data_IF_756872101281
#
_entry.id   IF_756872101281
#
_cell.length_a   1.000
_cell.length_b   1.000
_cell.length_c   1.000
_cell.angle_alpha   90.00
_cell.angle_beta   90.00
_cell.angle_gamma   90.00
#
_symmetry.space_group_name_H-M   'P 1'
#
loop_
_entity.id
_entity.type
_entity.pdbx_description
1 polymer ?
#
# COMPACT_ATOMS: atom_id res chain seq x y z
N UNK A 1 -54.27 -7.65 17.80
CA UNK A 1 -55.71 -8.35 17.83
C UNK A 1 -56.13 -6.53 18.62
N UNK A 2 -57.47 -6.32 18.34
CA UNK A 2 -58.42 -5.30 19.23
C UNK A 2 -59.01 -5.77 19.46
N UNK A 3 -59.47 -5.76 21.07
CA UNK A 3 -60.51 -5.80 22.20
C UNK A 3 -61.73 -5.41 21.80
N UNK A 4 -62.92 -5.49 22.35
CA UNK A 4 -64.28 -4.80 22.68
C UNK A 4 -64.48 -3.61 22.85
N UNK A 5 -62.97 -3.25 23.00
CA UNK A 5 -62.70 -1.89 24.39
C UNK A 5 -61.90 -0.60 23.56
N UNK A 6 -61.68 -1.29 22.15
CA UNK A 6 -60.85 -0.41 21.25
C UNK A 6 -58.87 -0.02 22.01
N UNK A 7 -59.04 -1.29 22.91
CA UNK A 7 -57.20 -1.32 23.48
C UNK A 7 -56.55 -1.96 21.92
N UNK A 8 -55.62 -1.29 21.51
CA UNK A 8 -54.78 -1.90 20.46
C UNK A 8 -53.27 -1.43 21.08
N UNK A 9 -53.10 -3.36 21.35
CA UNK A 9 -51.79 -3.71 21.83
C UNK A 9 -50.95 -3.26 20.97
N UNK A 10 -49.82 -2.55 20.55
CA UNK A 10 -48.66 -2.88 19.48
C UNK A 10 -47.51 -3.33 20.46
N UNK A 11 -47.54 -4.24 20.02
CA UNK A 11 -45.24 -5.13 19.87
C UNK A 11 -44.52 -4.81 19.00
N UNK A 12 -43.80 -3.74 19.11
CA UNK A 12 -42.71 -3.72 18.09
C UNK A 12 -41.50 -4.60 18.70
N UNK A 13 -41.16 -5.46 17.41
CA UNK A 13 -40.23 -6.44 17.23
C UNK A 13 -39.11 -5.79 16.34
N UNK A 14 -37.87 -5.28 16.95
CA UNK A 14 -37.35 -4.53 16.33
C UNK A 14 -36.56 -5.80 15.65
N UNK A 15 -36.31 -5.69 14.45
CA UNK A 15 -35.10 -6.40 13.62
C UNK A 15 -34.00 -5.84 13.25
N UNK A 16 -33.21 -6.19 14.06
CA UNK A 16 -31.91 -5.52 13.63
C UNK A 16 -31.59 -6.95 12.62
N UNK A 17 -31.02 -6.03 11.60
CA UNK A 17 -30.42 -6.01 10.46
C UNK A 17 -29.01 -6.24 10.95
N UNK A 18 -27.65 -7.24 11.18
CA UNK A 18 -26.63 -7.36 11.72
C UNK A 18 -25.46 -6.58 10.50
N UNK A 19 -25.00 -5.85 10.53
CA UNK A 19 -24.14 -5.21 9.58
C UNK A 19 -23.42 -6.50 8.83
N UNK A 20 -22.49 -6.51 7.90
CA UNK A 20 -21.37 -7.04 7.20
C UNK A 20 -20.12 -6.15 6.48
N UNK A 21 -19.64 -6.79 7.41
CA UNK A 21 -17.80 -5.67 7.45
C UNK A 21 -17.63 -5.68 5.93
N UNK A 22 -16.53 -4.64 5.48
CA UNK A 22 -16.88 -4.30 4.21
C UNK A 22 -15.55 -5.23 3.61
N UNK A 23 -15.57 -5.41 2.10
CA UNK A 23 -14.16 -6.04 2.05
C UNK A 23 -13.38 -5.07 1.06
N UNK A 24 -12.01 -5.24 1.92
CA UNK A 24 -11.19 -4.60 1.28
C UNK A 24 -10.62 -5.10 0.08
N UNK A 25 -10.13 -4.59 -0.89
CA UNK A 25 -9.65 -4.72 -1.83
C UNK A 25 -8.71 -3.66 -3.10
N UNK A 26 -7.80 -3.87 -3.67
CA UNK A 26 -6.93 -2.68 -4.68
C UNK A 26 -5.99 -3.09 -5.22
N UNK A 27 -5.54 -2.52 -6.71
CA UNK A 27 -4.66 -2.98 -7.04
C UNK A 27 -3.90 -1.54 -7.60
N UNK A 28 -2.46 -1.58 -7.90
CA UNK A 28 -1.76 -0.67 -7.85
C UNK A 28 -0.82 -0.58 -9.36
N UNK A 29 -0.41 -0.07 -10.27
CA UNK A 29 0.28 0.54 -11.42
C UNK A 29 1.14 1.44 -11.44
N UNK A 30 2.35 1.33 -11.78
CA UNK A 30 2.94 -0.17 -12.33
C UNK A 30 2.94 -1.38 -11.83
N UNK A 31 3.23 -2.51 -12.50
CA UNK A 31 3.24 -3.70 -11.16
C UNK A 31 4.85 -3.75 -11.36
N UNK A 32 5.89 -3.19 -11.83
CA UNK A 32 6.85 -3.33 -11.18
C UNK A 32 7.80 -2.37 -11.87
N UNK A 33 7.39 -0.86 -10.53
CA UNK A 33 7.68 -0.07 -10.24
C UNK A 33 8.86 0.54 -10.12
N UNK A 34 10.36 1.42 -10.39
CA UNK A 34 11.35 1.61 -9.98
C UNK A 34 11.40 2.65 -8.78
N UNK A 35 12.62 2.97 -8.13
CA UNK A 35 12.52 3.74 -6.51
C UNK A 35 12.81 5.01 -7.27
N UNK A 36 11.60 6.03 -7.01
CA UNK A 36 11.11 7.05 -7.17
C UNK A 36 10.20 7.69 -8.14
N UNK A 37 9.88 6.57 -8.80
CA UNK A 37 8.70 6.33 -9.61
C UNK A 37 7.46 6.49 -9.57
N UNK A 38 6.56 7.40 -9.76
CA UNK A 38 4.81 7.41 -9.18
C UNK A 38 4.19 6.43 -9.45
N UNK A 39 3.34 5.85 -8.73
CA UNK A 39 2.88 4.26 -8.43
C UNK A 39 0.96 4.82 -7.92
N UNK A 40 0.08 4.33 -8.74
CA UNK A 40 -0.83 4.72 -8.57
C UNK A 40 -2.07 3.65 -8.06
N UNK A 41 -2.29 3.76 -6.88
CA UNK A 41 -3.07 2.98 -6.41
C UNK A 41 -4.66 3.27 -6.05
N UNK A 42 -5.56 2.29 -6.77
CA UNK A 42 -6.83 2.58 -6.69
C UNK A 42 -7.63 1.04 -6.26
N UNK A 43 -8.14 1.70 -4.85
CA UNK A 43 -9.00 0.94 -4.61
C UNK A 43 -10.58 0.37 -5.17
N UNK A 44 -10.65 -0.91 -5.00
CA UNK A 44 -11.94 -1.20 -5.70
C UNK A 44 -12.64 -2.40 -4.39
N UNK A 45 -12.52 -1.96 -2.81
CA UNK A 45 -12.81 -2.27 -1.96
C UNK A 45 -14.89 -2.02 -2.17
N UNK A 46 -15.71 -3.10 -1.94
CA UNK A 46 -16.72 -3.47 -1.85
C UNK A 46 -17.76 -3.46 -0.56
N UNK A 47 -18.83 -3.06 -0.22
CA UNK A 47 -19.99 -3.28 0.79
C UNK A 47 -20.97 -3.87 0.52
N UNK A 48 -21.82 -4.79 0.94
CA UNK A 48 -22.51 -5.50 0.52
C UNK A 48 -23.96 -5.19 0.69
N UNK A 49 -24.28 -4.66 2.30
CA UNK A 49 -24.94 -4.44 2.98
C UNK A 49 -25.09 -2.45 3.38
N UNK A 50 -24.07 -1.82 3.10
CA UNK A 50 -23.63 -0.42 3.06
C UNK A 50 -22.74 0.16 2.31
N UNK A 51 -21.91 0.85 2.75
CA UNK A 51 -21.10 2.08 1.64
C UNK A 51 -19.78 2.31 2.38
N UNK A 52 -18.76 2.10 1.77
CA UNK A 52 -17.36 2.48 2.76
C UNK A 52 -17.36 3.89 2.31
N UNK A 53 -16.65 4.73 4.09
CA UNK A 53 -16.56 5.88 4.06
C UNK A 53 -15.42 6.54 4.34
N UNK A 54 -14.35 5.24 4.22
CA UNK A 54 -13.57 5.97 5.23
C UNK A 54 -12.13 4.74 4.57
N UNK A 55 -11.06 5.20 4.21
CA UNK A 55 -9.83 4.73 3.65
C UNK A 55 -8.68 4.64 4.87
N UNK A 56 -7.29 4.25 4.65
CA UNK A 56 -6.55 4.15 5.39
C UNK A 56 -5.51 3.41 4.41
N UNK A 57 -4.21 4.25 3.88
CA UNK A 57 -3.23 3.52 3.17
C UNK A 57 -1.90 3.79 4.26
N UNK A 58 -1.28 2.37 4.91
CA UNK A 58 -0.33 2.57 5.19
C UNK A 58 0.84 1.59 4.04
N UNK A 59 1.94 2.32 3.20
CA UNK A 59 3.04 1.87 2.13
C UNK A 59 3.91 1.00 2.88
N UNK A 60 4.23 0.87 4.16
CA UNK A 60 5.03 -0.11 4.95
C UNK A 60 6.26 0.73 4.38
N UNK A 61 6.64 2.04 4.67
CA UNK A 61 7.54 2.74 4.23
C UNK A 61 8.05 3.78 5.54
N UNK A 62 6.87 4.02 6.07
CA UNK A 62 6.60 4.76 7.12
C UNK A 62 5.79 6.20 6.74
N UNK A 63 5.08 6.14 5.30
CA UNK A 63 4.36 7.23 4.76
C UNK A 63 2.82 6.54 4.75
N UNK A 64 1.67 6.99 4.83
CA UNK A 64 -0.08 6.51 5.07
C UNK A 64 -0.77 8.01 4.30
N UNK A 65 -1.68 7.49 3.80
CA UNK A 65 -2.79 8.16 2.87
C UNK A 65 -4.17 7.83 3.23
N UNK A 66 -4.97 8.80 3.56
CA UNK A 66 -6.35 8.81 3.72
C UNK A 66 -7.50 8.69 2.41
N UNK A 67 -6.59 9.22 1.49
CA UNK A 67 -7.04 9.07 -0.08
C UNK A 67 -7.49 8.00 -0.73
N UNK A 68 -8.84 7.95 -1.31
CA UNK A 68 -9.54 6.82 -1.82
C UNK A 68 -8.76 5.99 -2.99
N UNK A 69 -7.65 6.95 -3.60
CA UNK A 69 -6.99 6.38 -4.64
C UNK A 69 -5.80 6.93 -4.85
N UNK A 70 -4.88 6.75 -3.87
CA UNK A 70 -3.48 7.70 -3.86
C UNK A 70 -2.43 7.43 -4.76
N UNK A 71 -1.76 8.49 -4.65
CA UNK A 71 -0.63 8.45 -5.20
C UNK A 71 0.51 7.93 -4.63
N UNK A 72 1.12 7.63 -4.79
CA UNK A 72 2.98 6.83 -3.78
C UNK A 72 4.08 6.94 -4.53
N UNK A 73 4.89 6.78 -4.42
CA UNK A 73 6.47 6.95 -4.64
C UNK A 73 7.32 6.18 -3.69
N UNK A 74 8.24 5.01 -3.75
CA UNK A 74 9.78 4.73 -2.75
C UNK A 74 10.55 5.57 -3.51
N UNK A 75 11.27 5.90 -2.14
CA UNK A 75 12.68 6.19 -2.21
C UNK A 75 13.55 5.39 -2.74
N UNK A 76 13.50 4.37 -2.53
CA UNK A 76 14.60 3.01 -2.48
C UNK A 76 14.03 2.21 -2.76
N UNK A 77 14.84 0.95 -3.43
CA UNK A 77 14.20 -0.34 -4.34
C UNK A 77 14.32 -0.77 -2.65
N UNK A 78 13.19 -2.42 -3.01
CA UNK A 78 13.24 -3.09 -2.04
C UNK A 78 11.64 -3.82 -1.84
N UNK A 79 11.56 -4.58 -0.83
CA UNK A 79 9.95 -5.32 -0.99
C UNK A 79 9.76 -4.40 0.26
N UNK A 80 7.92 -3.96 0.35
CA UNK A 80 7.53 -3.15 0.86
C UNK A 80 6.19 -3.76 1.00
N UNK A 81 5.57 -3.69 2.43
CA UNK A 81 3.79 -4.35 2.54
C UNK A 81 3.00 -3.34 2.46
N UNK A 82 2.29 -3.17 1.61
CA UNK A 82 0.98 -2.12 1.44
C UNK A 82 -0.47 -2.98 2.56
N UNK A 83 -0.66 -1.92 3.09
CA UNK A 83 -1.98 -2.45 3.60
C UNK A 83 -2.94 -1.18 3.57
N UNK A 84 -4.06 -2.13 3.42
CA UNK A 84 -5.58 -0.94 3.18
C UNK A 84 -6.63 -1.64 4.20
N UNK A 85 -6.93 -0.05 5.04
CA UNK A 85 -7.95 -0.64 5.93
C UNK A 85 -9.10 0.16 5.19
N UNK A 86 -10.75 -0.22 5.12
CA UNK A 86 -11.38 0.42 4.93
C UNK A 86 -12.61 0.65 5.82
N UNK A 87 -13.33 1.35 6.54
CA UNK A 87 -14.62 1.60 7.20
C UNK A 87 -15.84 1.73 6.55
N UNK A 88 -17.15 1.12 6.69
CA UNK A 88 -17.73 1.37 6.44
C UNK A 88 -18.60 2.26 7.32
N UNK A 89 -20.27 2.58 6.95
CA UNK A 89 -21.25 3.76 7.34
C UNK A 89 -21.46 3.04 8.43
N UNK A 90 -21.65 1.89 9.07
CA UNK A 90 -21.82 1.42 10.54
C UNK A 90 -20.34 1.15 11.25
N UNK A 91 -19.47 1.54 10.90
CA UNK A 91 -18.56 1.47 11.33
C UNK A 91 -17.33 0.64 11.45
N UNK A 92 -17.68 -0.45 10.84
CA UNK A 92 -16.68 -1.87 10.91
C UNK A 92 -15.78 -1.87 10.29
N UNK A 93 -14.57 -2.60 9.74
CA UNK A 93 -13.37 -2.52 9.09
C UNK A 93 -13.53 -3.65 8.16
N UNK A 94 -12.76 -3.77 6.93
CA UNK A 94 -12.25 -3.96 6.16
C UNK A 94 -10.68 -3.85 5.75
N UNK A 95 -9.80 -4.79 5.94
CA UNK A 95 -8.23 -5.25 5.40
C UNK A 95 -7.97 -5.79 4.60
N UNK A 96 -7.20 -5.50 3.90
CA UNK A 96 -5.98 -6.00 2.90
C UNK A 96 -4.68 -5.74 2.73
N UNK A 97 -4.14 -6.62 2.75
CA UNK A 97 -2.14 -6.63 2.40
C UNK A 97 -1.65 -6.62 1.67
N UNK A 98 -1.14 -6.20 0.32
CA UNK A 98 -0.20 -6.69 -0.82
C UNK A 98 0.89 -6.09 -0.58
N UNK A 99 1.92 -7.29 -1.28
CA UNK A 99 3.47 -6.66 -1.09
C UNK A 99 4.01 -5.83 -2.56
N UNK A 100 4.55 -5.23 -2.70
CA UNK A 100 4.97 -4.90 -3.65
C UNK A 100 6.76 -4.69 -3.90
N UNK A 101 7.42 -5.02 -5.18
CA UNK A 101 8.72 -4.81 -5.04
C UNK A 101 9.23 -3.68 -5.97
N UNK A 102 10.19 -2.84 -5.40
CA UNK A 102 10.69 -1.51 -5.88
C UNK A 102 11.77 -1.97 -6.56
N UNK A 103 11.73 -1.98 -7.46
CA UNK A 103 13.41 -1.71 -8.41
C UNK A 103 13.96 -1.22 -8.08
N UNK A 104 15.82 -1.33 -7.76
CA UNK A 104 16.33 -0.35 -7.47
C UNK A 104 16.85 0.81 -8.71
N UNK A 105 16.93 1.82 -8.66
CA UNK A 105 17.21 2.62 -10.12
C UNK A 105 18.76 2.85 -10.10
N UNK A 106 19.18 1.89 -10.94
CA UNK A 106 20.53 1.84 -11.44
C UNK A 106 21.06 3.05 -12.04
N UNK A 107 22.21 3.75 -11.67
CA UNK A 107 22.54 4.71 -11.85
C UNK A 107 23.96 4.52 -12.69
N UNK A 108 23.70 4.53 -14.33
CA UNK A 108 25.04 4.18 -14.87
C UNK A 108 25.78 5.17 -14.68
N UNK A 109 26.46 5.54 -14.12
CA UNK A 109 27.80 6.25 -13.71
C UNK A 109 28.44 6.31 -12.37
N UNK A 110 27.88 5.71 -11.33
CA UNK A 110 28.77 5.80 -10.32
C UNK A 110 29.88 4.16 -10.13
N UNK A 111 29.67 3.36 -10.58
CA UNK A 111 30.19 2.10 -10.89
C UNK A 111 31.78 2.17 -11.58
N UNK A 112 31.36 3.08 -12.37
CA UNK A 112 32.41 3.28 -13.74
C UNK A 112 33.43 4.08 -12.87
N UNK A 113 33.42 4.97 -12.26
CA UNK A 113 34.33 5.75 -11.12
C UNK A 113 34.79 5.04 -10.04
N UNK A 114 34.74 3.65 -9.12
CA UNK A 114 35.05 3.03 -8.65
C UNK A 114 36.01 1.90 -9.28
N UNK A 115 35.31 1.60 -10.58
CA UNK A 115 36.60 0.75 -11.59
C UNK A 115 37.69 1.30 -12.04
N UNK A 116 37.14 2.75 -12.15
CA UNK A 116 38.22 3.46 -12.85
C UNK A 116 39.77 3.75 -11.66
N UNK A 117 39.24 4.09 -10.41
CA UNK A 117 39.49 4.14 -9.09
C UNK A 117 41.23 2.73 -9.00
N UNK A 118 39.96 1.90 -9.10
CA UNK A 118 40.53 0.62 -8.43
C UNK A 118 41.68 -0.10 -9.87
N UNK A 119 41.25 -0.04 -10.41
CA UNK A 119 42.54 0.04 -11.87
C UNK A 119 44.11 1.36 -11.81
N UNK A 120 43.60 2.24 -11.44
CA UNK A 120 44.50 3.06 -11.27
C UNK A 120 45.44 2.73 -10.37
N UNK A 121 44.60 2.26 -8.94
CA UNK A 121 45.36 1.79 -8.08
C UNK A 121 45.85 0.35 -7.92
N UNK A 122 45.67 -0.21 -8.88
CA UNK A 122 46.00 -1.95 -9.19
C UNK A 122 47.72 -1.30 -10.21
N UNK A 123 47.56 -0.09 -10.61
CA UNK A 123 48.82 0.15 -11.56
C UNK A 123 49.59 0.96 -10.84
N UNK A 124 49.58 1.52 -9.75
CA UNK A 124 49.89 2.45 -8.86
C UNK A 124 50.95 1.33 -8.31
N UNK A 125 50.73 0.47 -7.92
CA UNK A 125 51.77 -0.59 -7.18
C UNK A 125 52.70 -1.58 -7.52
N UNK A 126 52.70 -1.50 -9.22
CA UNK A 126 53.88 -2.38 -9.61
C UNK A 126 55.32 -1.09 -9.82
N UNK A 127 55.67 -1.07 -8.58
CA UNK A 127 57.52 -0.67 -8.88
C UNK A 127 58.11 -1.70 -9.26
N UNK A 128 58.56 -1.09 -10.63
CA UNK A 128 59.75 -1.85 -11.71
C UNK A 128 60.60 -1.82 -10.23
N UNK A 129 61.20 -2.57 -10.37
CA UNK A 129 62.70 -2.84 -9.63
C UNK A 129 63.68 -3.00 -10.87
N UNK A 130 63.81 -2.27 -11.46
CA UNK A 130 65.40 -2.60 -12.44
C UNK A 130 66.61 -2.71 -11.40
N UNK A 131 67.14 -4.01 -11.28
CA UNK A 131 68.56 -4.17 -10.54
C UNK A 131 69.69 -3.81 -11.94
N UNK A 132 70.55 -2.70 -11.65
CA UNK A 132 71.66 -2.99 -12.13
C UNK A 132 72.27 -4.29 -12.88
#
# INVERSE_FOLDING_TARGET
>A
VVDNNGATSVKIQEISVKNVPPTAEFFFIPEKPSAGEEINFTDVSSDVDGSIVSWHWDFGDGTASNKQHPIHSYGKGGKYTITLTVEDDDGDEGKITKTIEIEVKSTPGFELIFILLAILFMFSRRKITFKK
#
